data_IF_214615006139
#
_entry.id   IF_214615006139
#
_cell.length_a   1.000
_cell.length_b   1.000
_cell.length_c   1.000
_cell.angle_alpha   90.00
_cell.angle_beta   90.00
_cell.angle_gamma   90.00
#
_symmetry.space_group_name_H-M   'P 1'
#
loop_
_entity.id
_entity.type
_entity.pdbx_description
1 polymer ?
#
# COMPACT_ATOMS: atom_id res chain seq x y z
N UNK A 1 13.16 -15.15 -16.78
CA UNK A 1 12.51 -15.27 -16.62
C UNK A 1 11.91 -13.63 -17.40
N UNK A 2 10.60 -13.22 -17.73
CA UNK A 2 10.53 -12.22 -18.56
C UNK A 2 10.87 -10.89 -17.93
N UNK A 3 11.04 -10.32 -18.46
CA UNK A 3 11.34 -8.33 -17.36
C UNK A 3 10.09 -8.19 -16.74
N UNK A 4 9.32 -8.47 -17.05
CA UNK A 4 8.14 -7.80 -17.18
C UNK A 4 7.52 -8.48 -15.41
N UNK A 5 7.92 -9.78 -15.14
CA UNK A 5 7.96 -10.18 -14.15
C UNK A 5 8.65 -10.01 -12.52
N UNK A 6 9.63 -9.12 -12.75
CA UNK A 6 10.87 -8.89 -11.62
C UNK A 6 9.99 -8.18 -10.64
N UNK A 7 9.18 -7.22 -11.06
CA UNK A 7 7.94 -6.55 -9.83
C UNK A 7 7.46 -7.80 -9.04
N UNK A 8 7.30 -8.67 -9.70
CA UNK A 8 6.74 -9.73 -8.71
C UNK A 8 8.09 -11.18 -7.92
N UNK A 9 9.13 -10.57 -8.46
CA UNK A 9 10.50 -11.83 -8.28
C UNK A 9 11.14 -11.68 -6.63
N UNK A 10 11.42 -12.34 -6.02
CA UNK A 10 12.56 -11.67 -4.72
C UNK A 10 11.67 -10.89 -4.03
N UNK A 11 10.12 -10.96 -3.75
CA UNK A 11 9.64 -10.60 -2.95
C UNK A 11 10.12 -10.52 -1.27
N UNK A 12 11.05 -11.42 -1.19
CA UNK A 12 10.62 -11.49 0.55
C UNK A 12 12.20 -11.19 0.49
N UNK A 13 13.04 -10.62 0.09
CA UNK A 13 14.46 -9.99 0.10
C UNK A 13 14.04 -8.62 0.75
N UNK A 14 14.95 -8.03 2.18
CA UNK A 14 14.40 -6.85 2.75
C UNK A 14 15.13 -5.71 1.27
N UNK A 15 16.28 -5.94 0.63
CA UNK A 15 16.99 -4.85 -0.54
C UNK A 15 15.96 -4.74 -1.49
N UNK A 16 15.07 -5.21 -2.13
CA UNK A 16 14.38 -4.71 -2.97
C UNK A 16 12.93 -4.65 -2.60
N UNK A 17 13.07 -4.61 -1.32
CA UNK A 17 11.58 -3.74 -1.11
C UNK A 17 11.38 -2.73 -0.76
N UNK A 18 12.46 -1.66 -0.82
CA UNK A 18 13.22 -0.72 -0.83
C UNK A 18 13.37 0.26 -2.19
N UNK A 19 14.26 -0.57 -3.07
CA UNK A 19 14.68 0.35 -3.68
C UNK A 19 13.79 0.38 -5.41
N UNK A 20 12.86 -0.93 -5.85
CA UNK A 20 12.10 -1.18 -7.08
C UNK A 20 11.07 -0.75 -6.72
N UNK A 21 10.44 -0.68 -5.67
CA UNK A 21 8.87 -0.27 -5.40
C UNK A 21 8.77 1.23 -5.33
N UNK A 22 9.23 2.45 -5.04
CA UNK A 22 9.34 3.58 -5.22
C UNK A 22 10.11 4.25 -6.37
N UNK A 23 11.20 3.42 -6.52
CA UNK A 23 11.76 4.08 -7.43
C UNK A 23 10.83 3.88 -8.52
N UNK A 24 10.80 3.15 -9.35
CA UNK A 24 9.19 1.88 -10.63
C UNK A 24 8.03 3.16 -10.50
N UNK A 25 7.90 3.97 -8.83
CA UNK A 25 6.42 4.74 -8.92
C UNK A 25 5.14 3.71 -8.57
N UNK A 26 5.51 2.30 -8.49
CA UNK A 26 4.81 1.37 -8.16
C UNK A 26 4.98 0.80 -6.28
N UNK A 27 3.79 -0.06 -5.89
CA UNK A 27 3.65 -0.99 -4.89
C UNK A 27 3.06 -2.25 -5.46
N UNK A 28 2.93 -3.44 -4.44
CA UNK A 28 2.43 -4.59 -4.26
C UNK A 28 1.43 -4.56 -3.51
N UNK A 29 -0.24 -4.97 -4.13
CA UNK A 29 -1.45 -5.14 -3.19
C UNK A 29 -1.17 -7.04 -3.34
N UNK A 30 -1.96 -7.66 -1.79
CA UNK A 30 -1.69 -8.94 -1.64
C UNK A 30 -3.18 -9.23 -1.22
N UNK A 31 -4.20 -10.07 -1.76
CA UNK A 31 -5.30 -10.19 -1.65
C UNK A 31 -6.51 -9.65 -2.55
N UNK A 32 -7.24 -10.04 -3.46
CA UNK A 32 -8.00 -9.04 -3.74
C UNK A 32 -9.23 -8.36 -2.82
N UNK A 33 -9.70 -8.42 -1.51
CA UNK A 33 -9.94 -7.34 -0.87
C UNK A 33 -9.16 -6.20 -0.55
N UNK A 34 -7.61 -5.97 -0.25
CA UNK A 34 -6.83 -5.40 0.09
C UNK A 34 -6.56 -4.78 -1.74
N UNK A 35 -6.68 -5.49 -2.99
CA UNK A 35 -6.81 -4.86 -4.08
C UNK A 35 -8.13 -3.88 -4.59
N UNK A 36 -8.84 -4.50 -4.37
CA UNK A 36 -10.28 -3.57 -4.39
C UNK A 36 -10.13 -2.15 -3.67
N UNK A 37 -9.66 -2.24 -2.38
CA UNK A 37 -9.56 -1.31 -1.43
C UNK A 37 -8.83 -0.13 -2.49
N UNK A 38 -7.59 -0.72 -2.61
CA UNK A 38 -6.72 0.10 -3.42
C UNK A 38 -6.97 0.97 -4.95
N UNK A 39 -8.20 -0.05 -5.54
CA UNK A 39 -8.60 0.31 -6.82
C UNK A 39 -9.64 1.52 -6.26
N UNK A 40 -10.67 1.07 -5.02
CA UNK A 40 -11.35 2.22 -4.72
C UNK A 40 -10.89 3.77 -4.68
N UNK A 41 -9.66 3.26 -4.05
CA UNK A 41 -8.90 5.11 -3.57
C UNK A 41 -8.10 5.49 -5.05
N UNK A 42 -8.39 4.95 -6.11
CA UNK A 42 -7.83 5.48 -7.65
C UNK A 42 -6.92 4.97 -7.93
N UNK A 43 -6.29 3.68 -7.07
CA UNK A 43 -4.87 3.67 -7.72
C UNK A 43 -5.17 2.36 -9.01
N UNK A 44 -4.12 3.08 -10.10
CA UNK A 44 -4.20 1.88 -11.22
C UNK A 44 -3.86 0.49 -11.33
N UNK A 45 -4.11 -0.68 -11.34
CA UNK A 45 -3.94 -1.74 -11.78
C UNK A 45 -2.46 -1.74 -12.79
N UNK A 46 -1.20 -2.50 -12.71
CA UNK A 46 -0.54 -2.31 -13.98
C UNK A 46 -0.66 -3.85 -14.44
N UNK A 47 -0.53 -5.20 -13.51
CA UNK A 47 -0.03 -6.48 -13.80
C UNK A 47 -0.81 -7.31 -12.60
N UNK A 48 -1.51 -8.21 -12.76
CA UNK A 48 -1.84 -9.55 -11.50
C UNK A 48 -0.78 -10.75 -11.59
N UNK A 49 -0.78 -10.96 -10.78
CA UNK A 49 0.07 -12.06 -10.45
C UNK A 49 -0.94 -13.57 -9.79
N UNK A 50 -1.21 -14.70 -10.52
CA UNK A 50 -2.49 -15.24 -9.45
C UNK A 50 -2.22 -16.52 -10.15
N UNK A 51 -2.96 -17.84 -8.82
CA UNK A 51 -3.00 -19.08 -9.56
C UNK A 51 -4.37 -18.90 -10.56
N UNK A 52 -4.50 -19.78 -11.31
CA UNK A 52 -5.79 -20.12 -12.36
C UNK A 52 -6.92 -19.53 -11.55
N UNK A 53 -6.91 -20.87 -10.63
CA UNK A 53 -8.69 -20.75 -9.94
C UNK A 53 -8.80 -19.84 -9.50
N UNK A 54 -7.95 -18.49 -9.40
CA UNK A 54 -8.56 -17.23 -8.95
C UNK A 54 -9.07 -15.89 -10.04
N UNK A 55 -9.17 -16.75 -11.23
CA UNK A 55 -9.24 -16.05 -12.49
C UNK A 55 -11.12 -15.76 -12.39
N UNK A 56 -11.60 -16.80 -12.63
CA UNK A 56 -13.42 -16.68 -11.88
C UNK A 56 -13.53 -16.71 -10.28
N UNK A 57 -12.73 -16.63 -9.94
CA UNK A 57 -12.91 -16.36 -8.63
C UNK A 57 -12.49 -14.83 -7.80
N UNK A 58 -11.48 -14.61 -7.06
CA UNK A 58 -10.91 -13.63 -6.24
C UNK A 58 -10.85 -11.97 -7.13
N UNK A 59 -10.98 -12.36 -8.37
CA UNK A 59 -9.97 -11.46 -10.11
C UNK A 59 -10.98 -11.14 -10.89
N UNK A 60 -12.17 -12.35 -10.46
CA UNK A 60 -13.67 -11.58 -11.80
C UNK A 60 -13.85 -10.27 -11.65
N UNK A 61 -14.34 -9.78 -10.45
CA UNK A 61 -14.74 -8.37 -10.71
C UNK A 61 -13.89 -6.76 -10.97
N UNK A 62 -12.22 -7.77 -10.52
CA UNK A 62 -11.33 -7.06 -11.36
C UNK A 62 -11.06 -7.21 -12.68
N UNK A 63 -10.84 -8.10 -13.27
CA UNK A 63 -10.96 -7.93 -14.44
C UNK A 63 -12.00 -8.15 -14.97
N UNK A 64 -12.85 -8.03 -14.84
CA UNK A 64 -14.41 -7.09 -15.67
C UNK A 64 -14.19 -5.26 -15.48
N UNK A 65 -13.47 -5.04 -14.58
CA UNK A 65 -13.38 -3.12 -15.15
C UNK A 65 -12.34 -3.12 -15.56
N UNK A 66 -11.21 -3.66 -15.34
CA UNK A 66 -9.61 -3.25 -16.23
C UNK A 66 -9.42 -4.62 -17.41
N UNK A 67 -9.64 -4.57 -18.30
CA UNK A 67 -10.03 -5.89 -19.65
C UNK A 67 -8.54 -5.63 -20.37
N UNK A 68 -7.90 -4.68 -20.03
CA UNK A 68 -6.52 -4.53 -20.12
C UNK A 68 -5.36 -4.92 -19.61
N UNK A 69 -6.04 -5.67 -18.44
CA UNK A 69 -4.35 -5.46 -17.26
C UNK A 69 -4.19 -6.79 -17.53
N UNK A 70 -2.61 -6.70 -17.68
CA UNK A 70 -1.75 -7.88 -18.31
C UNK A 70 -2.08 -8.60 -16.73
N UNK A 71 -2.75 -10.15 -16.98
CA UNK A 71 -2.78 -11.38 -15.84
C UNK A 71 -1.60 -12.49 -16.11
N UNK A 72 -0.54 -12.82 -15.14
CA UNK A 72 0.42 -13.35 -14.80
C UNK A 72 -0.59 -14.65 -14.72
N UNK A 73 -0.82 -16.27 -14.51
CA UNK A 73 -0.84 -17.16 -14.14
C UNK A 73 -0.02 -18.00 -14.21
N UNK A 74 0.03 -19.39 -13.05
CA UNK A 74 0.50 -20.40 -13.04
C UNK A 74 0.11 -21.16 -12.11
N UNK A 75 0.61 -22.84 -12.05
CA UNK A 75 0.90 -23.43 -10.83
C UNK A 75 1.55 -23.01 -9.46
N UNK A 76 0.47 -23.35 -8.64
CA UNK A 76 1.31 -23.04 -6.96
C UNK A 76 2.75 -23.10 -6.56
N UNK A 77 3.65 -24.10 -7.29
CA UNK A 77 4.63 -24.45 -6.93
C UNK A 77 5.43 -23.50 -7.82
N UNK A 78 5.06 -23.26 -9.01
CA UNK A 78 5.95 -22.14 -10.08
C UNK A 78 5.26 -20.65 -9.44
N UNK A 79 4.66 -20.37 -8.84
CA UNK A 79 4.46 -18.95 -8.13
C UNK A 79 5.48 -18.71 -6.79
N UNK A 80 5.11 -20.00 -6.61
CA UNK A 80 6.24 -19.93 -4.88
C UNK A 80 7.76 -19.88 -5.16
N UNK A 81 8.00 -20.61 -6.29
CA UNK A 81 9.44 -20.31 -6.95
C UNK A 81 9.54 -19.21 -7.73
N UNK A 82 8.95 -18.20 -7.97
CA UNK A 82 9.11 -17.33 -8.56
C UNK A 82 9.54 -16.11 -7.91
N UNK A 83 8.24 -16.04 -6.88
CA UNK A 83 7.98 -15.04 -5.88
C UNK A 83 9.07 -15.40 -4.60
N UNK A 84 9.30 -16.44 -4.23
CA UNK A 84 10.25 -16.95 -3.05
C UNK A 84 9.15 -17.34 -2.00
N UNK A 85 8.16 -17.19 -2.22
CA UNK A 85 7.46 -18.03 -0.63
C UNK A 85 5.86 -18.58 -1.54
N UNK A 86 5.29 -19.27 -1.12
CA UNK A 86 3.66 -19.62 -0.84
C UNK A 86 2.79 -18.53 -1.06
N UNK A 87 1.51 -18.17 -1.69
CA UNK A 87 1.39 -17.12 -2.46
C UNK A 87 -0.29 -17.62 -1.33
N UNK A 88 -0.15 -17.22 0.20
CA UNK A 88 -1.59 -17.74 0.73
C UNK A 88 -2.52 -17.18 0.66
N UNK A 89 -2.83 -15.44 0.11
CA UNK A 89 -4.04 -14.91 -0.30
C UNK A 89 -4.38 -14.99 -1.62
N UNK A 90 -3.65 -15.87 -2.33
CA UNK A 90 -4.10 -16.36 -3.99
C UNK A 90 -3.96 -15.25 -4.83
N UNK A 91 -3.53 -13.58 -4.63
CA UNK A 91 -3.47 -12.63 -6.04
C UNK A 91 -2.49 -11.73 -5.69
N UNK A 92 -1.73 -11.54 -6.24
CA UNK A 92 -0.81 -9.91 -6.42
C UNK A 92 -1.23 -9.02 -7.40
N UNK A 93 -1.41 -8.13 -7.53
CA UNK A 93 -1.41 -6.80 -8.15
C UNK A 93 -0.34 -5.82 -7.87
N UNK A 94 0.64 -5.79 -8.97
CA UNK A 94 1.34 -4.49 -9.12
C UNK A 94 0.56 -3.33 -9.35
N UNK A 95 0.75 -1.95 -8.55
CA UNK A 95 -0.22 -1.38 -8.85
C UNK A 95 0.77 -0.11 -9.06
N UNK A 96 0.15 1.16 -10.13
CA UNK A 96 0.73 2.69 -9.67
C UNK A 96 0.78 3.61 -7.95
N UNK A 97 1.71 4.08 -7.72
CA UNK A 97 1.84 4.88 -6.52
C UNK A 97 0.55 6.11 -6.90
N UNK A 98 -0.04 6.55 -6.17
CA UNK A 98 -1.37 7.22 -6.04
C UNK A 98 -0.36 8.92 -6.43
N UNK A 99 -0.80 9.63 -6.42
CA UNK A 99 -0.35 11.44 -6.05
C UNK A 99 -0.81 11.58 -4.89
N UNK A 100 0.04 11.68 -3.95
CA UNK A 100 -0.10 12.42 -2.61
C UNK A 100 -0.94 13.53 -2.65
N UNK A 101 -2.25 13.75 -1.94
CA UNK A 101 -2.21 15.32 -1.57
C UNK A 101 -1.38 16.43 -0.38
N UNK A 102 -1.72 17.55 -0.50
CA UNK A 102 -0.33 17.87 0.04
C UNK A 102 -0.59 18.14 1.63
N UNK A 103 -0.07 18.18 2.76
CA UNK A 103 -0.28 18.17 4.02
C UNK A 103 -1.62 19.04 4.85
N UNK A 104 -1.66 20.14 3.82
CA UNK A 104 -2.93 21.67 4.26
C UNK A 104 -4.10 20.72 3.63
N UNK A 105 -3.95 20.21 2.18
CA UNK A 105 -5.11 19.36 1.84
C UNK A 105 -6.31 18.93 2.68
N UNK A 106 -5.39 18.01 3.25
CA UNK A 106 -5.55 16.65 4.22
C UNK A 106 -6.14 16.77 5.70
N UNK A 107 -5.17 18.04 5.93
CA UNK A 107 -5.64 18.54 7.65
C UNK A 107 -6.50 19.68 7.51
N UNK A 108 -7.23 20.10 6.01
CA UNK A 108 -8.14 21.56 6.47
C UNK A 108 -9.51 21.36 7.06
N UNK A 109 -10.04 19.92 6.51
CA UNK A 109 -11.43 19.60 7.18
C UNK A 109 -10.52 18.29 8.03
N UNK A 110 -10.13 18.27 8.81
CA UNK A 110 -9.35 17.20 9.81
C UNK A 110 -9.51 17.59 11.28
N UNK A 111 -9.80 16.77 12.08
CA UNK A 111 -10.23 17.08 13.50
C UNK A 111 -9.70 15.84 14.62
N UNK A 112 -8.78 15.21 14.12
CA UNK A 112 -7.85 14.78 14.71
C UNK A 112 -6.80 13.70 13.50
N UNK A 113 -5.76 14.33 13.66
CA UNK A 113 -4.41 13.56 12.37
C UNK A 113 -3.42 12.80 13.31
N UNK A 114 -3.09 12.30 12.90
CA UNK A 114 -1.84 11.46 13.69
C UNK A 114 -0.74 11.74 12.55
N UNK A 115 0.54 11.90 13.44
CA UNK A 115 1.63 12.58 12.89
C UNK A 115 2.81 10.73 13.44
N UNK A 116 3.00 10.44 12.37
CA UNK A 116 4.75 9.56 12.59
C UNK A 116 5.72 9.70 12.38
N UNK A 117 6.42 9.83 13.50
CA UNK A 117 7.97 9.78 13.42
C UNK A 117 8.44 8.57 13.50
N UNK A 118 9.40 8.89 13.06
CA UNK A 118 10.72 7.74 12.98
C UNK A 118 10.12 6.12 13.51
N UNK A 119 9.03 5.92 12.82
CA UNK A 119 8.31 4.29 12.74
C UNK A 119 9.10 4.07 11.31
N UNK A 120 10.49 2.66 12.06
CA UNK A 120 11.05 2.14 10.83
C UNK A 120 10.26 0.83 10.70
N UNK A 121 9.57 0.06 11.46
CA UNK A 121 9.07 -1.13 11.30
C UNK A 121 8.00 -1.15 10.24
N UNK A 122 7.90 -1.66 9.12
CA UNK A 122 6.43 -1.68 8.55
C UNK A 122 5.32 -2.43 8.80
N UNK A 123 5.43 -3.45 10.09
CA UNK A 123 4.20 -4.07 10.45
C UNK A 123 3.54 -2.51 11.72
N UNK A 124 4.62 -2.25 12.15
CA UNK A 124 3.97 -0.78 12.78
C UNK A 124 3.33 -0.07 12.37
N UNK A 125 3.81 0.72 11.01
CA UNK A 125 2.97 1.39 10.09
C UNK A 125 1.85 0.55 9.70
N UNK A 126 1.74 -0.57 9.49
CA UNK A 126 0.51 -1.25 8.89
C UNK A 126 -0.52 -0.98 10.05
N UNK A 127 -0.01 -1.52 11.16
CA UNK A 127 -0.77 -1.29 12.69
C UNK A 127 -1.58 0.11 13.19
N UNK A 128 -0.06 0.79 12.85
CA UNK A 128 -1.31 2.01 13.21
C UNK A 128 -2.36 2.74 12.18
N UNK A 129 -2.00 2.66 10.83
CA UNK A 129 -3.20 2.82 9.86
C UNK A 129 -4.46 1.92 10.40
N UNK A 130 -4.05 0.71 10.52
CA UNK A 130 -5.44 0.14 11.12
C UNK A 130 -6.10 0.51 12.73
N UNK A 131 -5.30 1.17 13.56
CA UNK A 131 -5.68 1.80 14.77
C UNK A 131 -6.51 2.61 14.14
N UNK A 132 -5.84 4.13 13.30
CA UNK A 132 -6.39 4.84 12.95
C UNK A 132 -7.77 4.83 12.51
N UNK A 133 -7.36 4.45 11.49
CA UNK A 133 -9.36 3.91 11.19
C UNK A 133 -10.30 3.59 11.94
N UNK A 134 -10.12 2.49 13.23
CA UNK A 134 -10.77 2.13 13.64
C UNK A 134 -10.95 3.36 14.99
N UNK A 135 -10.27 3.87 15.05
CA UNK A 135 -10.47 5.19 16.40
C UNK A 135 -10.96 6.43 15.70
N UNK A 136 -11.32 6.20 13.74
CA UNK A 136 -11.58 7.69 13.52
C UNK A 136 -11.17 8.52 13.26
N UNK A 137 -9.32 8.45 12.89
CA UNK A 137 -8.28 9.57 12.59
C UNK A 137 -9.28 10.25 11.36
N UNK A 138 -8.79 10.99 10.80
CA UNK A 138 -9.08 12.19 10.05
C UNK A 138 -7.57 12.14 9.03
N UNK A 139 -6.74 11.97 9.08
CA UNK A 139 -5.53 12.11 8.50
C UNK A 139 -4.25 11.34 9.12
N UNK A 140 -3.44 11.37 8.33
CA UNK A 140 -2.10 10.47 8.74
C UNK A 140 -1.30 11.32 8.03
N UNK A 141 -0.46 12.17 9.12
CA UNK A 141 1.14 12.59 8.44
C UNK A 141 2.42 11.40 8.88
N UNK A 142 2.73 11.64 7.71
CA UNK A 142 4.26 10.41 7.95
C UNK A 142 5.47 11.24 7.46
N UNK A 143 6.48 11.31 8.51
CA UNK A 143 8.16 12.09 8.20
C UNK A 143 8.99 11.12 7.24
N UNK A 144 9.55 11.88 7.09
CA UNK A 144 10.27 11.01 5.52
C UNK A 144 11.56 9.67 6.47
N UNK A 145 11.32 9.76 8.08
CA UNK A 145 12.40 9.28 8.65
C UNK A 145 11.49 7.38 8.86
N UNK A 146 10.26 7.61 8.14
CA UNK A 146 9.33 6.27 8.71
C UNK A 146 9.40 5.40 7.46
N UNK A 147 8.91 4.32 8.20
CA UNK A 147 8.88 3.15 7.05
C UNK A 147 7.58 3.66 5.72
N UNK A 148 7.93 3.36 4.21
CA UNK A 148 7.19 3.50 3.32
C UNK A 148 5.87 3.04 3.95
N UNK A 149 4.76 3.62 3.57
CA UNK A 149 3.17 3.13 4.00
C UNK A 149 2.62 2.55 3.06
N UNK A 150 2.96 2.36 1.83
CA UNK A 150 3.07 1.57 0.43
C UNK A 150 4.18 0.33 0.53
N UNK A 151 4.54 0.10 1.45
CA UNK A 151 5.82 -1.14 1.12
C UNK A 151 5.08 -2.55 1.04
N UNK A 152 5.02 -3.46 0.91
CA UNK A 152 4.37 -4.74 0.41
C UNK A 152 3.73 -4.98 2.22
N UNK A 153 4.50 -4.99 2.95
CA UNK A 153 4.84 -5.39 4.51
C UNK A 153 3.55 -4.42 5.25
N UNK A 154 3.44 -3.79 4.59
CA UNK A 154 2.51 -2.50 5.48
C UNK A 154 1.22 -2.20 5.26
N UNK A 155 1.21 -2.13 3.94
CA UNK A 155 0.12 -2.48 3.39
C UNK A 155 -0.93 -3.58 3.21
N UNK A 156 -0.11 -4.51 3.72
CA UNK A 156 -0.60 -6.02 4.52
C UNK A 156 -0.95 -5.91 5.18
N UNK A 157 -0.57 -5.36 6.41
CA UNK A 157 -0.52 -5.24 8.03
C UNK A 157 -1.68 -4.04 8.13
N UNK A 158 -1.79 -3.57 7.02
CA UNK A 158 -3.09 -2.72 7.69
C UNK A 158 -4.49 -3.30 7.34
N UNK A 159 -4.69 -4.00 6.33
CA UNK A 159 -5.88 -4.91 5.58
C UNK A 159 -5.89 -3.72 4.60
N UNK A 160 -5.28 -3.10 3.85
CA UNK A 160 -6.19 -1.90 2.84
C UNK A 160 -6.56 -0.72 4.02
N UNK A 161 -6.32 -0.30 5.18
CA UNK A 161 -6.69 0.68 5.65
C UNK A 161 -5.93 1.73 5.27
N UNK A 162 -4.98 1.77 4.54
CA UNK A 162 -4.06 2.65 4.15
C UNK A 162 -3.90 3.44 3.14
N UNK A 163 -5.54 2.53 2.49
CA UNK A 163 -6.49 3.50 1.04
C UNK A 163 -7.32 4.63 1.60
N UNK A 164 -7.69 3.88 2.91
CA UNK A 164 -9.03 4.74 3.27
C UNK A 164 -9.18 5.75 4.16
N UNK A 165 -7.60 6.02 4.76
CA UNK A 165 -7.58 7.12 5.65
C UNK A 165 -6.35 8.09 4.80
N UNK A 166 -6.50 9.19 4.68
CA UNK A 166 -6.09 10.18 3.53
C UNK A 166 -4.45 10.47 4.51
N UNK A 167 -3.51 10.27 3.83
CA UNK A 167 -2.22 10.40 4.05
C UNK A 167 -1.35 11.13 2.98
N UNK A 168 -0.67 11.70 3.55
CA UNK A 168 0.54 12.11 3.23
C UNK A 168 2.12 12.21 3.83
N UNK A 169 3.71 12.59 2.90
CA UNK A 169 4.51 12.84 3.55
C UNK A 169 4.41 14.21 4.30
N UNK A 170 5.09 14.65 5.11
CA UNK A 170 5.40 16.11 5.48
C UNK A 170 7.29 15.46 5.68
N UNK A 171 7.81 17.09 5.68
CA UNK A 171 9.04 17.31 6.00
C UNK A 171 9.21 17.77 8.00
N UNK A 172 10.18 18.06 8.23
CA UNK A 172 10.29 18.46 9.67
C UNK A 172 9.50 19.34 10.27
N UNK A 173 8.47 19.37 9.80
CA UNK A 173 7.42 21.06 10.03
C UNK A 173 6.17 20.94 10.85
N UNK A 174 6.39 20.01 12.07
CA UNK A 174 5.29 19.75 12.68
C UNK A 174 4.55 20.77 13.61
N UNK A 175 5.39 22.19 13.81
CA UNK A 175 4.88 23.35 13.31
C UNK A 175 4.14 24.13 13.05
N UNK A 176 3.87 24.02 11.74
CA UNK A 176 2.62 24.32 10.96
C UNK A 176 1.26 23.56 11.47
N UNK A 177 1.30 22.49 12.18
CA UNK A 177 0.15 21.99 12.78
C UNK A 177 -0.53 22.98 13.77
N UNK A 178 0.34 23.56 14.79
CA UNK A 178 0.20 25.23 15.00
C UNK A 178 -0.79 25.95 14.80
N UNK A 179 -0.51 26.38 13.22
CA UNK A 179 -0.28 27.18 12.61
C UNK A 179 -2.00 26.97 11.66
N UNK A 180 -2.16 25.65 11.94
CA UNK A 180 -3.42 25.32 11.24
C UNK A 180 -4.68 25.12 12.33
N UNK A 181 -3.83 25.16 13.88
CA UNK A 181 -4.84 25.00 14.99
C UNK A 181 -4.81 24.28 15.35
N UNK A 182 -3.85 23.03 15.39
CA UNK A 182 -3.90 21.86 16.09
C UNK A 182 -3.16 22.50 17.39
N UNK A 183 -3.67 21.13 18.50
CA UNK A 183 -3.20 21.51 19.53
C UNK A 183 -2.14 19.77 19.48
N UNK A 184 -0.88 19.70 19.30
CA UNK A 184 -0.26 18.82 19.35
C UNK A 184 -0.09 17.78 21.34
N UNK A 185 -0.09 16.65 21.18
CA UNK A 185 0.26 16.05 21.90
C UNK A 185 1.30 14.80 21.92
N UNK A 186 2.78 14.82 22.36
CA UNK A 186 3.69 13.59 21.74
C UNK A 186 3.26 12.53 23.23
N UNK A 187 3.46 11.43 22.13
CA UNK A 187 2.97 10.19 23.03
C UNK A 187 4.19 8.84 23.14
#
# INVERSE_FOLDING_TARGET
SAPELEVFTKLTEKQLRHKLEPEKGIFIAESGKVIELALAAGCEPISLLMERRHITGQAQNILARYEDVTVYTGDRDVLAGLTGYKLTRGILCAMRRPRLPSAQQICFQARRVAVLDNITDAANIGGIFRSAAALGVDAVLVMRSCCDPLCRKAVRVSMGTVFQIPWTYIENNVKELGEWGFKTAAM
#
